data_IF_620031831392
#
_entry.id   IF_620031831392
#
_cell.length_a   1.000
_cell.length_b   1.000
_cell.length_c   1.000
_cell.angle_alpha   90.00
_cell.angle_beta   90.00
_cell.angle_gamma   90.00
#
_symmetry.space_group_name_H-M   'P 1'
#
loop_
_entity.id
_entity.type
_entity.pdbx_description
1 polymer ?
#
# COMPACT_ATOMS: atom_id res chain seq x y z
N UNK A 1 42.67 4.54 -6.47
CA UNK A 1 42.05 3.63 -5.58
C UNK A 1 41.46 2.06 -6.21
N UNK A 2 41.93 1.31 -5.32
CA UNK A 2 41.37 0.36 -6.11
C UNK A 2 39.85 -0.33 -5.44
N UNK A 3 39.00 -0.09 -5.66
CA UNK A 3 37.65 -0.99 -5.35
C UNK A 3 38.06 -2.26 -4.86
N UNK A 4 37.41 -2.96 -3.74
CA UNK A 4 37.81 -4.10 -3.69
C UNK A 4 35.87 -4.75 -3.56
N UNK A 5 35.70 -4.57 -4.26
CA UNK A 5 34.51 -5.10 -4.53
C UNK A 5 34.79 -6.47 -3.90
N UNK A 6 33.43 -6.94 -3.01
CA UNK A 6 33.46 -7.95 -2.04
C UNK A 6 32.45 -8.46 -2.92
N UNK A 7 33.14 -9.60 -3.98
CA UNK A 7 32.38 -10.60 -4.64
C UNK A 7 32.98 -12.00 -4.31
N UNK A 8 33.60 -12.06 -4.03
CA UNK A 8 34.66 -12.94 -3.62
C UNK A 8 34.88 -13.57 -2.16
N UNK A 9 33.64 -13.56 -1.49
CA UNK A 9 34.59 -14.57 -0.19
C UNK A 9 34.66 -16.12 -0.63
N UNK A 10 35.85 -16.16 -0.76
CA UNK A 10 36.07 -17.52 -0.68
C UNK A 10 35.72 -18.46 0.95
N UNK A 11 34.45 -19.06 0.03
CA UNK A 11 33.97 -20.18 1.03
C UNK A 11 34.24 -21.53 -0.62
N UNK A 12 35.45 -21.62 0.16
CA UNK A 12 36.04 -22.68 -0.46
C UNK A 12 36.67 -23.48 0.74
N UNK A 13 35.75 -23.82 1.65
CA UNK A 13 36.41 -25.46 1.98
C UNK A 13 35.05 -26.23 2.89
N UNK A 14 34.67 -27.57 3.04
CA UNK A 14 33.83 -28.04 3.81
C UNK A 14 32.09 -27.93 3.77
N UNK A 15 31.97 -28.86 2.71
CA UNK A 15 30.49 -29.58 2.55
C UNK A 15 29.56 -28.79 1.21
N UNK A 16 30.17 -30.29 0.25
CA UNK A 16 29.18 -30.85 -0.17
C UNK A 16 29.40 -32.24 -0.25
N UNK A 17 28.30 -33.02 -0.57
CA UNK A 17 26.90 -32.83 -1.15
C UNK A 17 25.69 -33.16 -0.36
N UNK A 18 24.64 -32.35 -0.42
CA UNK A 18 23.32 -32.19 -0.24
C UNK A 18 22.52 -31.10 -0.51
N UNK A 19 22.95 -30.74 -1.10
CA UNK A 19 21.62 -29.36 -1.85
C UNK A 19 20.81 -30.14 -2.12
N UNK A 20 19.53 -30.48 -1.44
CA UNK A 20 18.22 -31.02 -1.94
C UNK A 20 17.89 -29.22 -1.99
N UNK A 21 17.56 -28.89 -3.82
CA UNK A 21 16.58 -27.54 -3.79
C UNK A 21 15.10 -27.59 -2.96
N UNK A 22 15.17 -27.50 -1.72
CA UNK A 22 14.11 -26.61 -0.97
C UNK A 22 13.79 -25.37 -1.55
N UNK A 23 13.15 -25.36 -2.92
CA UNK A 23 12.47 -24.25 -3.28
C UNK A 23 11.88 -23.69 -2.13
N UNK A 24 12.32 -22.87 -0.92
CA UNK A 24 11.68 -22.22 -0.15
C UNK A 24 10.33 -21.35 -1.00
N UNK A 25 9.01 -21.29 -0.69
CA UNK A 25 8.40 -20.61 -1.20
C UNK A 25 8.86 -19.46 -0.92
N UNK A 26 8.78 -18.22 -1.83
CA UNK A 26 8.32 -16.57 -1.96
C UNK A 26 7.22 -16.47 -1.24
N UNK A 27 7.72 -16.13 0.01
CA UNK A 27 6.40 -15.48 0.99
C UNK A 27 5.89 -14.31 0.05
N UNK A 28 5.04 -14.56 -0.10
CA UNK A 28 3.82 -13.86 -1.56
C UNK A 28 3.95 -12.09 -0.02
N UNK A 29 3.93 -11.46 0.02
CA UNK A 29 3.59 -10.53 0.53
C UNK A 29 1.89 -10.91 0.31
N UNK A 30 1.18 -10.80 1.71
CA UNK A 30 0.26 -10.97 1.84
C UNK A 30 -1.08 -10.23 1.37
N UNK A 31 -1.65 -10.89 0.38
CA UNK A 31 -2.88 -9.92 -0.60
C UNK A 31 -3.43 -8.89 -0.04
N UNK A 32 -3.27 -7.52 0.85
CA UNK A 32 -3.33 -7.01 1.73
C UNK A 32 -2.72 -5.19 0.65
N UNK A 33 -3.90 -4.25 0.93
CA UNK A 33 -3.43 -3.02 0.12
C UNK A 33 -3.89 -1.92 1.25
N UNK A 34 -3.18 -0.82 1.71
CA UNK A 34 -3.18 0.25 2.43
C UNK A 34 -3.44 1.23 1.34
N UNK A 35 -4.38 2.31 1.68
CA UNK A 35 -4.31 3.56 1.50
C UNK A 35 -3.57 4.35 1.76
N UNK A 36 -2.59 5.27 0.79
CA UNK A 36 -2.19 6.15 1.13
C UNK A 36 -2.54 7.58 0.88
N UNK A 37 -2.64 8.82 1.81
CA UNK A 37 -3.06 9.97 1.18
C UNK A 37 -1.57 10.75 1.34
N UNK A 38 -2.06 11.93 0.03
CA UNK A 38 -0.63 12.68 -0.25
C UNK A 38 -0.26 13.82 0.80
N UNK A 39 -1.01 14.20 1.68
CA UNK A 39 -1.00 14.93 2.89
C UNK A 39 0.86 15.43 3.31
N UNK A 40 1.73 13.82 2.91
CA UNK A 40 3.26 13.80 3.52
C UNK A 40 3.80 13.58 2.38
N UNK A 41 3.75 14.12 1.02
CA UNK A 41 4.05 13.76 0.12
C UNK A 41 5.40 13.37 -0.63
N UNK A 42 6.34 14.98 0.05
CA UNK A 42 7.96 14.54 0.32
C UNK A 42 8.42 13.11 0.88
N UNK A 43 7.50 12.41 1.68
CA UNK A 43 7.91 11.06 2.25
C UNK A 43 7.64 10.03 1.54
N UNK A 44 6.88 10.38 -0.18
CA UNK A 44 6.08 9.26 -0.87
C UNK A 44 6.87 7.84 -1.06
N UNK A 45 8.13 8.25 -1.36
CA UNK A 45 9.13 6.98 -1.80
C UNK A 45 9.55 6.47 -0.78
N UNK A 46 10.03 6.81 0.32
CA UNK A 46 10.29 5.99 1.69
C UNK A 46 9.18 5.28 2.49
N UNK A 47 7.84 5.83 1.95
CA UNK A 47 6.48 5.39 2.75
C UNK A 47 6.26 3.69 1.59
N UNK A 48 6.57 4.23 0.71
CA UNK A 48 6.16 3.32 -0.46
C UNK A 48 7.03 1.87 -0.07
N UNK A 49 8.73 2.22 -0.02
CA UNK A 49 9.57 1.43 1.02
C UNK A 49 8.86 0.79 2.00
N UNK A 50 8.62 1.15 2.69
CA UNK A 50 8.37 0.79 4.57
C UNK A 50 6.83 -0.15 4.38
N UNK A 51 6.11 0.35 3.04
CA UNK A 51 4.94 -0.56 3.00
C UNK A 51 4.99 -1.53 2.14
N UNK A 52 6.10 -1.84 1.54
CA UNK A 52 6.18 -3.07 0.62
C UNK A 52 7.08 -4.52 1.31
N UNK A 53 7.17 -4.09 2.82
CA UNK A 53 7.24 -5.23 3.49
C UNK A 53 6.10 -5.88 3.82
N UNK A 54 4.73 -5.31 3.92
CA UNK A 54 3.64 -6.12 4.45
C UNK A 54 2.65 -5.81 3.44
N UNK A 55 2.50 -4.84 2.43
CA UNK A 55 1.59 -4.62 1.31
C UNK A 55 2.30 -5.47 0.23
N UNK A 56 1.00 -5.84 -0.86
CA UNK A 56 1.29 -5.88 -1.82
C UNK A 56 0.94 -5.01 -2.99
N UNK A 57 0.11 -4.01 -2.58
CA UNK A 57 -0.15 -3.19 -3.15
C UNK A 57 -0.86 -1.33 -2.37
N UNK A 58 -0.46 -0.59 -2.90
CA UNK A 58 -0.83 0.73 -2.93
C UNK A 58 -1.60 1.11 -3.35
N UNK A 59 -2.99 1.97 -2.55
CA UNK A 59 -4.11 2.87 -3.50
C UNK A 59 -3.85 4.36 -2.57
N UNK A 60 -3.57 4.89 -3.90
CA UNK A 60 -3.55 6.39 -3.74
C UNK A 60 -4.75 7.57 -4.31
N UNK A 61 -4.53 8.73 -3.85
CA UNK A 61 -6.02 8.88 -4.17
C UNK A 61 -6.21 10.03 -5.26
N UNK A 62 -4.42 10.36 -5.83
CA UNK A 62 -4.18 10.79 -6.75
C UNK A 62 -3.01 10.06 -7.76
N UNK A 63 -3.14 10.86 -9.00
CA UNK A 63 -1.80 9.89 -9.65
C UNK A 63 -0.30 10.74 -9.55
N UNK A 64 -0.42 11.64 -9.62
CA UNK A 64 1.10 12.31 -8.65
C UNK A 64 0.15 13.00 -7.30
N UNK A 65 1.41 13.22 -6.75
CA UNK A 65 1.68 14.06 -5.54
C UNK A 65 2.62 14.78 -6.00
N UNK A 66 2.37 15.96 -5.94
CA UNK A 66 3.76 17.07 -6.16
C UNK A 66 4.18 16.91 -7.35
N UNK A 67 5.26 16.85 -7.57
CA UNK A 67 6.12 16.31 -8.76
C UNK A 67 6.49 14.77 -8.56
N UNK A 68 6.02 14.11 -7.96
CA UNK A 68 6.36 12.51 -8.18
C UNK A 68 4.97 11.61 -8.62
N UNK A 69 5.48 11.04 -10.00
CA UNK A 69 4.32 10.31 -9.98
C UNK A 69 4.33 8.88 -9.24
N UNK A 70 2.98 8.35 -8.75
CA UNK A 70 2.60 7.95 -7.75
C UNK A 70 3.61 6.08 -8.38
N UNK A 71 2.59 5.85 -9.83
CA UNK A 71 3.51 4.74 -10.39
C UNK A 71 4.91 4.14 -10.38
N UNK A 72 5.35 5.57 -10.72
CA UNK A 72 6.80 5.20 -10.62
C UNK A 72 7.61 5.05 -9.49
N UNK A 73 7.00 5.93 -8.55
CA UNK A 73 7.65 5.84 -7.21
C UNK A 73 6.74 3.99 -6.41
N UNK A 74 5.87 3.29 -6.53
CA UNK A 74 5.57 2.71 -6.68
C UNK A 74 6.22 1.21 -7.29
N UNK A 75 6.90 0.82 -8.72
CA UNK A 75 7.46 0.39 -9.35
C UNK A 75 9.18 0.23 -8.68
N UNK A 76 9.70 1.98 -8.12
CA UNK A 76 10.83 1.45 -7.59
C UNK A 76 10.71 0.99 -6.19
N UNK A 77 9.32 0.94 -5.62
CA UNK A 77 9.83 0.26 -3.96
C UNK A 77 9.08 -1.38 -4.43
N UNK A 78 8.84 -1.80 -5.59
CA UNK A 78 8.25 -3.30 -5.86
C UNK A 78 6.96 -3.71 -5.47
N UNK A 79 5.90 -2.44 -5.70
CA UNK A 79 4.72 -2.48 -5.07
C UNK A 79 3.89 -1.99 -6.72
N UNK A 80 2.59 -2.96 -6.73
CA UNK A 80 1.70 -2.47 -7.51
C UNK A 80 1.06 -1.20 -6.79
N UNK A 81 0.17 -0.33 -7.70
CA UNK A 81 -0.46 0.73 -7.08
C UNK A 81 -2.14 0.61 -8.11
N UNK A 82 -3.18 1.24 -7.21
CA UNK A 82 -4.24 1.75 -7.75
C UNK A 82 -4.41 3.39 -7.78
N UNK A 83 -4.00 3.54 -9.17
CA UNK A 83 -4.41 4.94 -9.05
C UNK A 83 -5.65 5.73 -8.64
N UNK A 84 -5.79 6.80 -7.91
CA UNK A 84 -6.80 7.32 -7.66
C UNK A 84 -6.98 8.49 -8.69
N UNK A 85 -7.86 9.50 -9.48
CA UNK A 85 -7.76 10.67 -9.81
C UNK A 85 -8.59 11.89 -9.13
N UNK A 86 -8.06 12.72 -8.27
CA UNK A 86 -9.02 13.60 -7.61
C UNK A 86 -9.53 14.36 -8.67
N UNK A 87 -11.13 14.23 -8.72
CA UNK A 87 -12.24 15.01 -9.81
C UNK A 87 -12.83 15.84 -9.19
N UNK A 88 -12.94 16.12 -7.80
CA UNK A 88 -13.71 16.99 -6.96
C UNK A 88 -12.79 18.51 -6.93
N UNK A 89 -11.34 18.38 -6.43
CA UNK A 89 -10.71 19.52 -6.19
C UNK A 89 -9.41 19.50 -6.94
N UNK A 90 -9.43 18.36 -7.67
CA UNK A 90 -7.66 18.24 -8.84
C UNK A 90 -8.19 18.53 -9.85
N UNK A 91 -6.96 18.89 -10.83
CA UNK A 91 -6.93 18.69 -12.22
C UNK A 91 -7.12 17.69 -12.86
N UNK A 92 -8.38 17.23 -13.16
CA UNK A 92 -8.42 15.82 -14.01
C UNK A 92 -7.80 15.69 -15.06
N UNK A 93 -7.74 17.02 -16.25
CA UNK A 93 -6.50 16.17 -17.15
C UNK A 93 -5.41 16.32 -16.76
N UNK A 94 -4.28 16.82 -15.54
CA UNK A 94 -3.12 16.37 -14.87
C UNK A 94 -3.24 15.24 -14.44
N UNK A 95 -4.63 14.59 -13.91
CA UNK A 95 -4.53 13.14 -13.36
C UNK A 95 -4.25 12.21 -14.24
N UNK A 96 -5.13 12.61 -14.92
CA UNK A 96 -5.26 11.25 -16.06
C UNK A 96 -3.99 11.15 -16.94
N UNK A 97 -3.46 12.26 -17.33
CA UNK A 97 -2.23 12.39 -17.97
C UNK A 97 -0.93 11.91 -17.39
N UNK A 98 -0.87 12.16 -16.34
CA UNK A 98 0.35 11.76 -15.06
C UNK A 98 0.22 10.01 -14.99
N UNK A 99 -1.65 9.73 -15.08
CA UNK A 99 -1.91 7.71 -14.90
C UNK A 99 -1.43 7.46 -15.65
N UNK A 100 -1.97 8.17 -17.17
CA UNK A 100 -1.32 7.24 -18.30
C UNK A 100 0.31 7.23 -18.46
N UNK A 101 1.06 8.27 -18.20
CA UNK A 101 2.11 8.64 -18.25
C UNK A 101 2.78 7.10 -17.40
N UNK A 102 2.77 7.42 -16.13
CA UNK A 102 2.99 6.16 -14.77
C UNK A 102 2.51 4.91 -15.40
N UNK A 103 1.36 4.57 -15.86
CA UNK A 103 1.37 3.22 -16.22
C UNK A 103 2.28 2.91 -17.88
N UNK A 104 2.50 4.12 -18.49
CA UNK A 104 3.42 3.33 -19.66
C UNK A 104 4.96 3.50 -19.39
N UNK A 105 5.55 4.33 -18.28
CA UNK A 105 6.82 3.78 -18.14
C UNK A 105 6.65 2.77 -17.61
N UNK A 106 5.95 2.12 -16.55
CA UNK A 106 5.71 1.02 -15.64
C UNK A 106 4.63 -0.19 -15.78
N UNK A 107 5.34 -0.80 -17.00
CA UNK A 107 3.73 -1.85 -17.39
C UNK A 107 4.37 -3.04 -16.31
N UNK A 108 3.05 -3.60 -15.66
CA UNK A 108 2.48 -4.30 -14.87
C UNK A 108 2.57 -3.73 -13.51
N UNK A 109 2.91 -2.41 -13.65
CA UNK A 109 2.81 -1.92 -11.86
C UNK A 109 1.62 -0.85 -11.80
N UNK A 110 0.82 -0.31 -12.50
CA UNK A 110 -0.88 -0.05 -11.97
C UNK A 110 -1.22 -0.91 -12.68
N UNK A 111 -2.57 -1.33 -11.52
CA UNK A 111 -3.53 -2.90 -11.59
C UNK A 111 -4.83 -1.84 -12.13
N UNK A 112 -5.02 -1.05 -11.60
CA UNK A 112 -6.50 0.19 -12.10
C UNK A 112 -6.05 1.44 -12.05
N UNK A 113 -6.95 2.43 -12.57
CA UNK A 113 -7.06 3.35 -12.93
C UNK A 113 -8.78 4.00 -12.14
N UNK A 114 -8.73 4.29 -10.95
CA UNK A 114 -9.77 5.03 -9.96
C UNK A 114 -10.14 6.42 -10.54
N UNK A 115 -11.40 6.75 -11.48
CA UNK A 115 -11.63 7.96 -11.76
C UNK A 115 -12.93 8.63 -10.71
N UNK A 116 -12.23 9.57 -9.41
CA UNK A 116 -12.71 9.81 -8.31
C UNK A 116 -12.89 8.93 -7.05
N UNK A 117 -13.75 9.53 -6.13
CA UNK A 117 -13.61 8.77 -5.19
C UNK A 117 -15.27 9.70 -4.07
N UNK A 118 -16.02 8.85 -4.45
CA UNK A 118 -17.43 9.51 -3.38
C UNK A 118 -18.23 10.42 -3.97
N UNK A 119 -17.86 10.72 -5.53
CA UNK A 119 -18.77 12.01 -6.04
C UNK A 119 -20.06 11.85 -5.36
N UNK A 120 -21.03 10.98 -6.06
CA UNK A 120 -22.53 10.78 -5.36
C UNK A 120 -22.55 10.69 -4.38
N UNK A 121 -21.87 10.24 -3.40
CA UNK A 121 -22.14 10.63 -2.11
C UNK A 121 -22.20 12.27 -1.46
N UNK A 122 -21.27 13.23 -2.00
CA UNK A 122 -21.35 14.39 -2.32
C UNK A 122 -22.43 15.23 -3.19
N UNK A 123 -23.16 14.72 -3.96
CA UNK A 123 -24.25 14.96 -4.62
C UNK A 123 -23.96 15.10 -6.04
N UNK A 124 -22.98 14.69 -6.76
CA UNK A 124 -22.68 14.67 -8.02
C UNK A 124 -24.03 13.57 -9.21
N UNK A 125 -24.13 14.22 -10.07
CA UNK A 125 -25.62 13.82 -10.32
C UNK A 125 -24.54 12.50 -11.75
N UNK A 126 -25.06 11.43 -11.71
CA UNK A 126 -24.96 10.00 -12.38
C UNK A 126 -24.45 10.84 -13.63
N UNK A 127 -24.61 11.39 -14.59
CA UNK A 127 -24.37 11.99 -16.01
C UNK A 127 -22.73 12.40 -15.60
N UNK A 128 -22.68 13.05 -14.98
CA UNK A 128 -21.17 14.04 -14.93
C UNK A 128 -20.42 12.96 -14.45
N UNK A 129 -20.48 12.18 -13.76
CA UNK A 129 -19.54 10.89 -13.28
C UNK A 129 -19.00 10.25 -14.55
N UNK A 130 -20.61 9.37 -15.15
CA UNK A 130 -20.16 8.76 -16.17
C UNK A 130 -19.26 9.81 -17.62
N UNK A 131 -19.73 10.53 -17.72
CA UNK A 131 -18.55 11.86 -18.47
C UNK A 131 -17.35 11.71 -18.02
N UNK A 132 -16.72 11.92 -16.98
CA UNK A 132 -15.47 11.38 -16.58
C UNK A 132 -14.82 9.70 -16.65
N UNK A 133 -15.64 8.88 -16.32
CA UNK A 133 -15.44 7.63 -16.46
C UNK A 133 -14.87 6.81 -17.61
N UNK A 134 -16.01 7.81 -18.81
CA UNK A 134 -15.83 7.29 -20.51
C UNK A 134 -14.86 7.96 -21.06
N UNK A 135 -14.82 9.24 -20.84
CA UNK A 135 -13.29 9.68 -20.98
C UNK A 135 -11.93 8.89 -20.28
N UNK A 136 -11.81 8.89 -19.13
CA UNK A 136 -10.87 7.74 -18.85
C UNK A 136 -10.62 6.68 -19.30
N UNK A 137 -11.64 5.81 -19.77
CA UNK A 137 -11.52 4.64 -20.60
C UNK A 137 -11.29 4.74 -21.87
N UNK A 138 -12.06 5.80 -22.56
CA UNK A 138 -11.22 6.02 -24.07
C UNK A 138 -10.00 6.44 -23.97
N UNK A 139 -9.59 7.22 -23.64
CA UNK A 139 -8.01 7.52 -23.31
C UNK A 139 -6.54 6.71 -23.03
N UNK A 140 -7.18 5.95 -21.96
CA UNK A 140 -6.26 5.03 -21.34
C UNK A 140 -6.33 3.43 -22.46
N UNK A 141 -7.84 3.29 -23.62
CA UNK A 141 -7.48 2.76 -24.65
C UNK A 141 -6.74 2.91 -26.01
N UNK A 142 -6.83 4.33 -26.17
CA UNK A 142 -6.46 5.07 -27.34
C UNK A 142 -4.50 5.23 -26.75
N UNK A 143 -4.29 5.37 -25.75
CA UNK A 143 -2.73 5.12 -25.04
C UNK A 143 -2.03 3.79 -25.54
N UNK A 144 -3.10 2.70 -25.50
CA UNK A 144 -2.44 1.20 -25.84
C UNK A 144 -2.37 0.97 -24.31
N UNK A 145 -2.95 1.00 -23.37
CA UNK A 145 -2.95 0.50 -22.00
C UNK A 145 -4.46 -0.57 -21.88
N UNK A 146 -4.60 -1.93 -22.57
CA UNK A 146 -5.93 -2.26 -22.26
C UNK A 146 -5.36 -3.41 -21.24
N UNK A 147 -4.33 -3.70 -20.96
CA UNK A 147 -4.84 -4.67 -19.63
C UNK A 147 -4.64 -3.35 -18.11
N UNK A 148 -4.85 -2.31 -17.99
CA UNK A 148 -5.13 -1.28 -17.33
C UNK A 148 -6.43 -1.33 -16.92
N UNK A 149 -7.20 -1.61 -15.62
CA UNK A 149 -8.87 -1.37 -15.90
C UNK A 149 -8.87 0.51 -15.34
N UNK A 150 -9.90 0.48 -15.80
CA UNK A 150 -10.70 1.88 -15.07
C UNK A 150 -11.81 1.85 -14.34
N UNK A 151 -12.09 2.66 -13.62
CA UNK A 151 -13.45 2.19 -12.68
C UNK A 151 -13.69 3.64 -12.09
N UNK A 152 -14.70 3.54 -11.34
CA UNK A 152 -14.56 4.78 -9.82
C UNK A 152 -14.48 4.06 -8.44
N UNK A 153 -14.49 4.44 -7.49
CA UNK A 153 -14.50 4.15 -6.21
C UNK A 153 -16.20 5.53 -5.31
N UNK A 154 -16.89 4.53 -4.95
CA UNK A 154 -18.39 4.70 -4.39
C UNK A 154 -18.23 4.19 -2.92
N UNK A 155 -19.57 4.85 -2.27
CA UNK A 155 -19.70 4.23 -0.96
C UNK A 155 -21.13 3.09 -1.59
N UNK A 156 -21.09 1.89 -1.19
CA UNK A 156 -21.59 0.80 -1.74
C UNK A 156 -23.45 0.89 -1.88
N UNK A 157 -24.15 1.27 -1.00
CA UNK A 157 -25.22 2.21 -1.23
C UNK A 157 -25.52 3.09 -2.56
N UNK A 158 -24.51 3.96 -3.13
CA UNK A 158 -24.72 4.38 -4.48
C UNK A 158 -24.65 3.42 -5.75
N UNK A 159 -23.54 2.48 -5.58
CA UNK A 159 -23.66 1.33 -6.53
C UNK A 159 -24.99 0.31 -6.31
N UNK A 160 -25.82 0.45 -5.37
CA UNK A 160 -26.96 -0.21 -5.15
C UNK A 160 -27.99 0.62 -5.96
N UNK A 161 -28.14 2.17 -5.64
CA UNK A 161 -28.84 3.09 -6.12
C UNK A 161 -28.98 3.37 -7.82
N UNK A 162 -27.40 3.43 -8.44
CA UNK A 162 -26.91 3.12 -9.62
C UNK A 162 -26.03 2.37 -10.49
N UNK A 163 -26.66 1.47 -10.72
CA UNK A 163 -26.03 0.04 -11.50
C UNK A 163 -25.40 0.63 -12.77
N UNK A 164 -25.95 1.18 -13.45
CA UNK A 164 -25.81 2.06 -14.85
C UNK A 164 -23.99 2.58 -14.60
N UNK A 165 -23.55 2.84 -13.40
CA UNK A 165 -22.16 3.06 -13.06
C UNK A 165 -21.44 2.24 -13.24
N UNK A 166 -21.83 1.54 -12.79
CA UNK A 166 -21.03 -0.27 -13.02
C UNK A 166 -20.88 -0.72 -14.39
N UNK A 167 -22.01 -0.83 -14.86
CA UNK A 167 -21.93 -0.91 -16.50
C UNK A 167 -20.65 -0.40 -17.20
N UNK A 168 -20.76 0.85 -16.62
CA UNK A 168 -19.65 1.85 -17.35
C UNK A 168 -18.13 1.32 -17.29
N UNK A 169 -17.68 0.57 -16.05
CA UNK A 169 -16.65 0.60 -14.87
C UNK A 169 -16.15 -1.37 -15.45
N UNK A 170 -15.25 -1.03 -16.02
CA UNK A 170 -14.03 -2.70 -16.02
C UNK A 170 -14.04 -3.06 -14.19
N UNK A 171 -13.77 -2.38 -13.34
CA UNK A 171 -13.69 -2.52 -12.13
C UNK A 171 -13.95 -1.52 -11.04
N UNK A 172 -15.03 -1.35 -10.22
CA UNK A 172 -15.88 -0.78 -9.74
C UNK A 172 -14.92 -1.33 -7.54
N UNK A 173 -14.44 0.07 -7.28
CA UNK A 173 -13.98 0.24 -5.58
C UNK A 173 -14.98 0.79 -5.36
N UNK A 174 -15.14 -0.10 -4.07
CA UNK A 174 -15.86 0.44 -2.69
C UNK A 174 -15.42 0.32 -1.65
N UNK A 175 -15.84 1.73 -0.86
CA UNK A 175 -15.49 2.44 0.26
C UNK A 175 -16.61 1.43 1.27
N UNK A 176 -16.40 0.84 2.46
CA UNK A 176 -17.59 0.47 3.32
C UNK A 176 -16.81 0.98 4.88
N UNK A 177 -17.08 1.68 5.33
CA UNK A 177 -17.18 2.29 7.20
C UNK A 177 -18.51 2.30 8.02
N UNK A 178 -18.13 1.08 8.05
CA UNK A 178 -19.09 0.86 9.61
C UNK A 178 -19.29 1.98 10.66
N UNK A 179 -17.96 2.47 10.99
CA UNK A 179 -17.84 3.86 12.15
C UNK A 179 -18.62 5.00 11.26
N UNK A 180 -19.08 5.29 10.04
CA UNK A 180 -19.96 6.03 10.04
C UNK A 180 -22.07 5.45 9.17
N UNK A 181 -21.89 4.31 9.89
CA UNK A 181 -23.08 3.58 9.98
C UNK A 181 -23.52 3.64 11.16
N UNK A 182 -24.78 3.74 11.40
CA UNK A 182 -25.86 4.12 12.87
C UNK A 182 -26.95 2.61 13.04
N UNK A 183 -26.54 2.04 11.88
CA UNK A 183 -27.34 0.83 12.05
C UNK A 183 -27.02 -0.04 12.84
N UNK A 184 -28.50 -1.22 13.53
CA UNK A 184 -28.17 -2.02 14.38
C UNK A 184 -26.71 -2.57 14.54
N UNK A 185 -26.45 -3.28 13.02
CA UNK A 185 -25.78 -4.16 13.09
C UNK A 185 -24.22 -3.64 12.64
N UNK A 186 -24.17 -2.91 12.33
CA UNK A 186 -22.83 -1.64 12.04
C UNK A 186 -22.35 -1.35 13.50
N UNK A 187 -23.45 -0.93 14.31
CA UNK A 187 -22.93 -0.47 16.04
C UNK A 187 -22.37 -1.86 16.83
N UNK A 188 -23.35 -2.87 16.53
CA UNK A 188 -23.21 -4.27 17.15
C UNK A 188 -22.06 -4.98 16.93
N UNK A 189 -21.71 -5.25 16.02
CA UNK A 189 -21.06 -6.31 15.00
C UNK A 189 -20.17 -5.02 14.16
N UNK A 190 -19.39 -4.09 13.88
CA UNK A 190 -18.89 -3.73 12.64
C UNK A 190 -18.42 -3.91 11.57
N UNK A 191 -17.73 -5.34 12.51
CA UNK A 191 -16.33 -5.63 10.90
C UNK A 191 -17.63 -7.15 10.41
N UNK A 192 -18.56 -7.40 11.05
CA UNK A 192 -19.54 -8.48 10.56
C UNK A 192 -20.40 -7.58 9.32
N UNK A 193 -21.12 -6.28 9.76
CA UNK A 193 -21.66 -6.00 9.28
C UNK A 193 -21.08 -5.06 7.23
N UNK A 194 -19.46 -4.51 7.81
CA UNK A 194 -18.49 -4.28 6.68
C UNK A 194 -18.73 -5.72 5.76
N UNK A 195 -18.26 -6.86 6.15
CA UNK A 195 -18.07 -7.95 5.54
C UNK A 195 -19.52 -8.48 4.76
N UNK A 196 -20.66 -8.26 5.27
CA UNK A 196 -21.96 -8.60 4.86
C UNK A 196 -22.61 -7.63 3.59
N UNK A 197 -21.56 -6.48 4.17
CA UNK A 197 -21.84 -5.49 2.53
C UNK A 197 -21.40 -5.66 1.08
N UNK A 198 -19.98 -5.75 1.75
CA UNK A 198 -18.69 -6.10 0.62
C UNK A 198 -19.84 -7.55 -0.23
N UNK A 199 -19.68 -8.60 0.75
CA UNK A 199 -20.47 -9.95 0.00
C UNK A 199 -21.68 -9.68 -0.99
N UNK A 200 -22.59 -9.01 -0.37
CA UNK A 200 -23.64 -8.44 -0.59
C UNK A 200 -23.29 -8.08 -2.37
N UNK A 201 -22.39 -7.06 -2.18
CA UNK A 201 -21.79 -6.20 -3.73
C UNK A 201 -20.96 -7.51 -4.16
N UNK A 202 -20.14 -8.32 -4.10
CA UNK A 202 -19.20 -9.46 -4.27
C UNK A 202 -20.60 -10.49 -5.23
N UNK A 203 -22.05 -10.64 -4.64
CA UNK A 203 -23.07 -11.44 -4.85
C UNK A 203 -23.30 -10.86 -6.15
N UNK A 204 -23.39 -9.55 -6.38
CA UNK A 204 -24.63 -8.61 -7.90
C UNK A 204 -23.78 -8.84 -8.80
N UNK A 205 -22.33 -8.18 -8.50
CA UNK A 205 -21.17 -7.79 -9.42
C UNK A 205 -19.95 -8.59 -9.89
N UNK A 206 -20.33 -9.62 -8.90
CA UNK A 206 -18.63 -10.60 -8.91
C UNK A 206 -17.39 -10.18 -8.86
N UNK A 207 -16.45 -10.37 -9.89
CA UNK A 207 -14.83 -9.89 -9.88
C UNK A 207 -15.03 -8.20 -9.92
N UNK A 208 -16.14 -7.92 -10.62
CA UNK A 208 -15.85 -6.02 -10.83
C UNK A 208 -15.63 -5.85 -9.31
N UNK A 209 -15.80 -6.25 -8.28
CA UNK A 209 -16.43 -5.27 -6.80
C UNK A 209 -14.58 -5.53 -6.01
N UNK A 210 -13.86 -4.53 -5.91
CA UNK A 210 -12.99 -4.99 -5.18
C UNK A 210 -13.52 -3.76 -3.71
N UNK A 211 -13.07 -4.39 -2.84
CA UNK A 211 -12.83 -2.95 -1.58
C UNK A 211 -11.72 -1.98 -1.52
N UNK A 212 -11.96 -1.08 -1.86
CA UNK A 212 -10.82 0.30 -1.97
C UNK A 212 -11.01 1.21 -0.38
N UNK A 213 -11.55 0.98 0.48
CA UNK A 213 -11.12 1.38 2.06
C UNK A 213 -12.26 0.69 2.76
N UNK A 214 -11.85 0.78 4.14
CA UNK A 214 -12.50 0.11 4.95
C UNK A 214 -11.25 0.41 6.46
N UNK A 215 -11.87 1.04 7.42
CA UNK A 215 -11.05 1.21 8.63
C UNK A 215 -12.22 1.89 9.60
N UNK A 216 -11.05 1.88 10.90
CA UNK A 216 -11.57 2.15 12.70
C UNK A 216 -10.46 3.20 13.00
N UNK A 217 -10.65 4.45 13.18
CA UNK A 217 -10.34 5.56 13.98
C UNK A 217 -9.89 5.00 15.76
N UNK A 218 -8.70 5.38 16.06
CA UNK A 218 -8.02 4.86 17.41
C UNK A 218 -8.12 5.90 18.32
N UNK A 219 -8.76 7.25 17.74
CA UNK A 219 -8.89 8.48 18.74
C UNK A 219 -10.62 9.35 18.38
N UNK A 220 -10.31 10.24 18.86
CA UNK A 220 -11.05 11.49 18.49
C UNK A 220 -12.76 11.64 18.15
N UNK A 221 -13.00 10.48 19.47
CA UNK A 221 -14.42 11.02 19.85
C UNK A 221 -14.74 9.78 19.35
N UNK A 222 -16.36 10.19 19.40
CA UNK A 222 -17.62 8.92 19.09
C UNK A 222 -18.73 9.65 17.35
N UNK A 223 -18.94 8.33 16.56
CA UNK A 223 -19.74 8.72 15.92
C UNK A 223 -20.93 7.82 15.65
N UNK A 224 -21.91 8.05 15.44
CA UNK A 224 -23.26 7.13 15.17
C UNK A 224 -23.53 6.06 16.19
N UNK A 225 -23.00 5.90 17.31
CA UNK A 225 -23.08 4.78 18.07
C UNK A 225 -21.48 4.00 18.84
N UNK A 226 -20.41 4.40 17.83
CA UNK A 226 -19.59 4.42 17.97
C UNK A 226 -18.34 4.99 18.50
N UNK A 227 -17.21 4.28 19.80
CA UNK A 227 -16.65 5.05 20.49
C UNK A 227 -15.54 4.89 19.56
N UNK A 228 -14.36 5.42 19.07
CA UNK A 228 -12.91 5.17 18.88
C UNK A 228 -12.50 5.23 19.71
N UNK A 229 -11.83 4.25 19.61
CA UNK A 229 -10.69 3.62 20.56
C UNK A 229 -9.25 2.50 19.42
N UNK A 230 -8.11 2.75 20.53
CA UNK A 230 -7.62 1.47 20.27
C UNK A 230 -7.45 0.65 20.46
N UNK A 231 -8.74 0.10 21.11
CA UNK A 231 -8.44 -1.42 21.28
C UNK A 231 -9.75 -2.02 20.44
N UNK A 232 -10.90 -1.31 20.10
CA UNK A 232 -11.75 -1.63 18.43
C UNK A 232 -10.90 -1.49 17.68
N UNK A 233 -9.82 -0.22 17.02
CA UNK A 233 -9.45 -0.18 15.97
C UNK A 233 -8.33 -1.61 15.58
N UNK A 234 -7.69 -1.65 16.39
CA UNK A 234 -6.72 -2.96 16.56
C UNK A 234 -7.63 -4.73 15.85
N UNK A 235 -8.75 -4.27 17.14
CA UNK A 235 -9.35 -5.61 16.82
C UNK A 235 -10.39 -5.29 15.47
N UNK A 236 -10.78 -4.54 15.07
CA UNK A 236 -11.15 -4.50 13.29
C UNK A 236 -9.90 -4.50 12.29
N UNK A 237 -8.86 -3.87 12.62
CA UNK A 237 -7.73 -4.45 11.51
C UNK A 237 -7.24 -5.51 12.08
N UNK A 238 -7.30 -6.96 12.85
CA UNK A 238 -7.40 -7.89 13.05
C UNK A 238 -8.05 -8.63 12.01
N UNK A 239 -9.09 -8.59 12.41
CA UNK A 239 -10.08 -9.05 11.65
C UNK A 239 -10.35 -8.91 10.25
N UNK A 240 -9.73 -7.51 10.15
CA UNK A 240 -9.81 -7.76 8.65
C UNK A 240 -8.63 -8.14 7.95
N UNK A 241 -7.40 -8.42 8.71
CA UNK A 241 -6.70 -9.09 8.15
C UNK A 241 -6.77 -10.62 8.27
N UNK A 242 -7.59 -11.25 8.67
CA UNK A 242 -8.01 -12.70 8.97
C UNK A 242 -9.26 -12.77 7.80
N UNK A 243 -10.07 -11.73 7.78
CA UNK A 243 -11.06 -12.01 6.24
C UNK A 243 -10.18 -11.70 4.95
N UNK A 244 -9.30 -11.12 4.81
CA UNK A 244 -8.50 -10.65 3.57
C UNK A 244 -8.08 -12.22 3.13
N UNK A 245 -7.31 -13.19 4.04
CA UNK A 245 -6.98 -14.12 3.75
C UNK A 245 -8.26 -15.19 2.97
N UNK A 246 -9.67 -14.93 3.42
CA UNK A 246 -10.66 -15.87 3.10
C UNK A 246 -11.40 -15.34 1.65
N UNK A 247 -11.53 -13.75 1.63
CA UNK A 247 -12.25 -13.08 0.57
C UNK A 247 -12.10 -13.73 -0.86
N UNK A 248 -10.84 -14.11 -1.48
CA UNK A 248 -10.62 -14.61 -2.83
C UNK A 248 -10.91 -13.48 -3.79
N UNK A 249 -10.35 -12.23 -3.11
CA UNK A 249 -11.04 -10.78 -3.97
C UNK A 249 -9.26 -10.25 -4.55
N UNK A 250 -9.72 -9.45 -5.71
CA UNK A 250 -8.30 -8.59 -5.76
C UNK A 250 -7.77 -7.55 -4.71
N UNK A 251 -6.89 -7.32 -4.11
CA UNK A 251 -6.18 -6.66 -3.27
C UNK A 251 -6.42 -5.70 -2.64
N UNK A 252 -7.67 -5.58 -1.30
CA UNK A 252 -8.21 -5.20 -0.89
C UNK A 252 -7.79 -4.52 0.19
N UNK A 253 -7.98 -2.87 0.02
CA UNK A 253 -7.47 -2.04 1.20
C UNK A 253 -7.92 -1.26 2.26
N UNK A 254 -6.42 -1.47 3.30
CA UNK A 254 -7.16 -0.75 4.68
C UNK A 254 -6.82 0.77 4.69
N UNK A 255 -7.76 1.80 5.03
CA UNK A 255 -7.46 3.10 5.41
C UNK A 255 -7.45 3.04 6.59
N UNK A 256 -6.29 3.83 6.75
CA UNK A 256 -5.19 4.41 5.64
C UNK A 256 -3.79 4.19 6.47
N UNK A 257 -3.07 4.33 5.80
CA UNK A 257 -1.79 4.49 6.08
C UNK A 257 -1.04 5.26 7.30
N UNK A 258 -1.38 6.11 7.38
CA UNK A 258 -1.07 7.55 8.28
C UNK A 258 -2.10 8.23 9.20
N UNK A 259 -2.25 8.42 10.50
CA UNK A 259 -2.55 9.79 10.56
C UNK A 259 -2.43 10.87 10.79
N UNK A 260 -3.83 11.66 9.69
CA UNK A 260 -3.65 12.50 9.45
C UNK A 260 -4.06 13.97 10.23
N UNK A 261 -3.42 14.38 10.55
CA UNK A 261 -3.69 15.59 12.01
C UNK A 261 -3.90 16.97 11.39
N UNK A 262 -3.64 16.96 10.14
CA UNK A 262 -4.59 18.28 9.27
C UNK A 262 -6.12 17.61 9.00
N UNK A 263 -6.80 17.27 9.59
CA UNK A 263 -8.36 16.84 9.43
C UNK A 263 -8.39 17.90 10.69
N UNK A 264 -8.31 17.72 11.93
CA UNK A 264 -8.54 17.99 13.02
C UNK A 264 -9.21 19.13 12.74
N UNK A 265 -10.26 19.67 13.43
CA UNK A 265 -10.63 20.57 13.86
C UNK A 265 -12.10 20.62 12.86
N UNK A 266 -12.14 19.35 12.00
CA UNK A 266 -13.65 19.29 11.28
C UNK A 266 -14.73 19.18 11.63
N UNK A 267 -15.03 19.09 12.79
CA UNK A 267 -16.17 18.81 13.75
C UNK A 267 -16.29 17.90 14.87
N UNK A 268 -15.39 16.79 14.18
CA UNK A 268 -14.86 15.74 15.07
C UNK A 268 -13.87 15.31 14.61
N UNK A 269 -12.52 14.58 15.56
CA UNK A 269 -11.33 14.99 15.13
C UNK A 269 -10.87 12.80 14.78
N UNK A 270 -12.04 12.51 14.98
CA UNK A 270 -11.80 10.68 14.57
C UNK A 270 -11.05 10.91 13.30
N UNK A 271 -11.48 11.66 11.96
CA UNK A 271 -10.75 11.39 10.83
C UNK A 271 -8.98 11.61 10.87
N UNK A 272 -8.08 12.35 12.01
CA UNK A 272 -7.10 12.37 11.65
C UNK A 272 -6.05 10.86 12.72
N UNK A 273 -7.27 10.15 12.79
CA UNK A 273 -6.53 8.61 13.84
C UNK A 273 -6.73 7.20 13.03
N UNK A 274 -7.00 7.41 11.50
CA UNK A 274 -7.44 6.17 11.12
C UNK A 274 -6.57 5.47 10.91
N UNK A 275 -5.29 6.18 10.23
CA UNK A 275 -3.99 5.40 10.65
C UNK A 275 -3.37 4.44 11.01
N UNK A 276 -2.72 3.66 10.50
CA UNK A 276 -1.89 2.12 10.88
C UNK A 276 -0.77 2.54 11.87
N UNK A 277 0.19 3.41 11.22
CA UNK A 277 1.21 4.35 11.79
C UNK A 277 0.56 5.83 12.27
N UNK A 278 1.09 6.33 13.41
CA UNK A 278 0.97 7.20 14.12
C UNK A 278 1.17 8.42 13.51
N UNK A 279 1.41 9.80 13.42
CA UNK A 279 1.96 10.84 12.85
C UNK A 279 3.25 11.17 13.22
N UNK A 280 4.07 10.41 13.70
CA UNK A 280 5.22 10.06 13.90
C UNK A 280 6.02 8.87 12.66
N UNK A 281 5.34 8.12 11.96
CA UNK A 281 5.55 6.87 11.60
C UNK A 281 5.74 5.87 11.93
N UNK A 282 5.24 6.16 13.18
CA UNK A 282 5.68 4.93 13.81
C UNK A 282 4.11 3.66 14.02
N UNK A 283 4.20 2.17 13.70
CA UNK A 283 3.28 1.55 13.82
C UNK A 283 2.49 1.44 14.84
N UNK A 284 1.50 1.83 15.02
CA UNK A 284 0.25 1.48 16.17
C UNK A 284 -0.01 0.45 16.28
N UNK A 285 0.21 -0.83 15.51
CA UNK A 285 -0.46 -1.81 15.60
C UNK A 285 0.95 -3.05 15.47
N UNK A 286 0.76 -4.35 15.82
CA UNK A 286 1.87 -5.28 15.24
C UNK A 286 1.86 -5.40 14.24
N UNK A 287 2.30 -5.36 12.98
CA UNK A 287 2.58 -5.67 11.79
C UNK A 287 3.34 -6.99 11.82
N UNK A 288 2.51 -8.04 10.99
CA UNK A 288 3.24 -9.32 10.45
C UNK A 288 5.05 -8.94 9.74
N UNK A 289 5.82 -9.37 10.86
CA UNK A 289 7.38 -8.71 10.71
C UNK A 289 7.94 -10.36 9.59
N UNK A 290 7.10 -10.85 8.84
CA UNK A 290 7.56 -11.69 7.65
C UNK A 290 8.24 -10.94 6.19
N UNK A 291 9.38 -11.08 6.46
CA UNK A 291 10.39 -10.84 5.14
C UNK A 291 10.89 -11.89 4.70
N UNK A 292 9.55 -12.45 3.65
CA UNK A 292 9.97 -13.62 2.99
C UNK A 292 11.19 -13.49 1.96
N UNK A 293 12.37 -14.44 1.89
CA UNK A 293 13.47 -14.36 1.10
C UNK A 293 14.73 -13.49 1.38
N UNK A 294 14.46 -12.74 2.77
CA UNK A 294 15.10 -11.84 3.60
C UNK A 294 16.19 -12.46 4.31
N UNK A 295 17.68 -12.13 4.68
CA UNK A 295 18.00 -11.94 5.69
C UNK A 295 18.70 -10.91 6.32
N UNK A 296 18.86 -10.78 7.73
CA UNK A 296 19.94 -9.81 8.51
C UNK A 296 21.14 -10.39 8.70
N UNK A 297 21.65 -9.34 8.78
CA UNK A 297 23.65 -9.79 8.71
C UNK A 297 23.60 -9.03 10.59
N UNK A 298 24.61 -9.91 11.26
CA UNK A 298 24.96 -9.61 12.57
C UNK A 298 26.26 -9.57 12.71
N UNK A 299 26.94 -9.08 13.10
CA UNK A 299 28.06 -8.62 14.46
C UNK A 299 28.67 -10.06 15.49
N UNK A 300 29.79 -10.45 15.49
CA UNK A 300 29.72 -11.02 16.88
C UNK A 300 29.45 -10.81 17.97
N UNK A 301 28.84 -8.88 17.89
CA UNK A 301 28.26 -9.00 19.55
C UNK A 301 27.05 -8.95 19.62
N UNK A 302 26.30 -9.60 18.44
CA UNK A 302 24.70 -9.58 17.81
C UNK A 302 24.21 -8.76 17.92
N UNK A 303 24.75 -7.41 17.45
CA UNK A 303 23.72 -6.09 17.01
C UNK A 303 23.96 -6.28 15.36
N UNK A 304 22.33 -6.03 14.78
CA UNK A 304 22.38 -5.86 13.66
C UNK A 304 22.85 -4.90 12.26
N UNK A 305 23.06 -5.37 11.52
CA UNK A 305 23.36 -4.25 10.19
C UNK A 305 22.32 -3.59 9.98
N UNK A 306 22.18 -2.08 10.48
CA UNK A 306 20.70 -1.66 9.82
C UNK A 306 21.35 -0.51 9.20
N UNK A 307 20.56 -0.17 8.03
CA UNK A 307 20.52 1.14 6.88
C UNK A 307 19.48 2.24 7.57
N UNK A 308 20.17 3.35 8.03
CA UNK A 308 19.32 4.52 8.58
C UNK A 308 19.96 5.77 7.41
N UNK A 309 19.25 6.23 6.79
CA UNK A 309 19.24 7.75 6.46
C UNK A 309 20.66 7.98 5.84
N UNK A 310 20.22 6.48 4.77
CA UNK A 310 21.43 6.04 3.65
C UNK A 310 23.35 5.48 3.93
N UNK A 311 23.00 5.73 5.89
CA UNK A 311 24.13 4.93 6.54
C UNK A 311 24.08 3.72 7.38
N UNK A 312 25.40 3.08 7.11
CA UNK A 312 24.53 1.71 7.68
C UNK A 312 25.61 1.51 9.31
N UNK A 313 24.92 0.92 10.13
CA UNK A 313 25.36 0.74 11.27
C UNK A 313 25.30 -0.18 11.72
N UNK A 314 25.81 -0.91 12.86
CA UNK A 314 25.83 -1.89 13.46
C UNK A 314 25.30 -1.44 14.78
N UNK A 315 24.27 -1.82 15.25
CA UNK A 315 23.45 -1.76 16.70
C UNK A 315 22.43 -2.97 17.10
N UNK A 316 21.84 -2.59 18.22
CA UNK A 316 20.68 -3.46 18.66
C UNK A 316 19.53 -3.95 17.54
N UNK A 317 18.91 -5.15 17.82
CA UNK A 317 18.07 -5.62 16.69
C UNK A 317 16.67 -4.82 16.55
N UNK A 318 16.12 -4.18 15.51
CA UNK A 318 15.30 -3.23 15.56
C UNK A 318 13.83 -4.19 15.04
N UNK A 319 14.38 -5.58 14.47
CA UNK A 319 13.18 -6.54 13.65
C UNK A 319 12.26 -5.41 12.92
N UNK A 320 12.78 -4.27 12.64
CA UNK A 320 12.48 -3.69 11.63
C UNK A 320 12.92 -3.66 9.58
N UNK A 321 12.48 -3.15 8.66
CA UNK A 321 13.03 -3.55 7.23
C UNK A 321 14.36 -3.30 7.10
N UNK A 322 14.80 -2.02 8.10
CA UNK A 322 16.51 -1.14 7.36
C UNK A 322 17.38 -2.37 8.26
N UNK A 323 17.18 -3.47 8.74
CA UNK A 323 17.63 -4.65 9.26
C UNK A 323 17.84 -5.59 8.11
N UNK A 324 17.20 -5.84 6.90
CA UNK A 324 16.74 -6.48 6.28
C UNK A 324 17.31 -6.75 4.73
N UNK A 325 18.11 -7.87 4.37
CA UNK A 325 18.47 -7.83 2.84
C UNK A 325 18.19 -8.60 2.45
N UNK A 326 18.02 -8.63 1.19
CA UNK A 326 17.80 -9.61 -0.11
C UNK A 326 19.59 -9.81 -0.69
N UNK A 327 19.29 -11.13 -1.53
CA UNK A 327 20.30 -11.70 -2.24
C UNK A 327 19.92 -11.62 -3.50
N UNK A 328 20.28 -11.27 -4.82
CA UNK A 328 20.22 -11.60 -5.96
C UNK A 328 20.87 -12.43 -6.59
N UNK A 329 20.62 -13.86 -7.02
CA UNK A 329 21.34 -14.60 -7.72
C UNK A 329 21.93 -14.09 -8.87
N UNK A 330 21.14 -13.48 -9.95
CA UNK A 330 22.00 -13.11 -10.64
C UNK A 330 22.87 -11.96 -10.86
N UNK A 331 22.99 -11.10 -10.23
CA UNK A 331 23.67 -10.17 -10.18
C UNK A 331 25.07 -10.04 -9.15
N UNK A 332 24.28 -10.82 -8.08
CA UNK A 332 25.18 -11.93 -6.96
C UNK A 332 25.28 -10.55 -5.85
N UNK A 333 24.26 -9.67 -6.11
CA UNK A 333 24.46 -8.20 -5.06
C UNK A 333 23.63 -8.55 -3.88
N UNK A 334 23.97 -7.92 -2.44
CA UNK A 334 23.31 -7.86 -1.55
C UNK A 334 22.63 -6.36 -1.39
N UNK A 335 21.51 -6.18 -1.26
CA UNK A 335 20.10 -5.46 -1.67
C UNK A 335 19.91 -4.57 -0.08
N UNK A 336 19.84 -3.83 0.26
CA UNK A 336 19.24 -3.30 1.52
C UNK A 336 18.08 -3.18 1.23
N UNK A 337 16.65 -3.61 2.15
CA UNK A 337 15.69 -3.29 1.95
C UNK A 337 15.17 -2.16 2.39
N UNK A 338 15.96 -1.08 3.70
CA UNK A 338 15.91 -0.06 3.85
C UNK A 338 16.26 0.86 3.49
N UNK A 339 16.68 1.39 2.17
CA UNK A 339 17.09 1.75 0.95
C UNK A 339 17.20 1.87 -0.28
N UNK A 340 17.50 0.34 -0.66
CA UNK A 340 17.06 0.05 -2.21
C UNK A 340 18.16 -0.05 -2.44
N UNK A 341 18.96 0.12 -2.02
CA UNK A 341 20.80 0.12 -2.69
C UNK A 341 21.32 -0.88 -2.19
N UNK A 342 22.56 -1.25 -2.69
CA UNK A 342 23.37 -2.82 -2.70
C UNK A 342 24.73 -2.08 -1.83
N UNK A 343 24.60 -3.19 -1.04
CA UNK A 343 25.14 -3.18 0.29
C UNK A 343 27.08 -3.36 -0.53
N UNK A 344 27.83 -2.47 -0.59
CA UNK A 344 29.34 -2.78 -0.85
C UNK A 344 29.96 -2.48 0.74
N UNK A 345 31.35 -2.29 0.62
CA UNK A 345 32.40 -2.10 1.30
C UNK A 345 33.74 -1.72 0.73
N UNK A 346 34.51 -1.04 0.79
CA UNK A 346 36.00 -0.72 0.53
C UNK A 346 36.73 -0.27 1.93
N UNK A 347 37.95 -0.09 1.34
CA UNK A 347 39.55 -0.16 2.76
C UNK A 347 39.38 1.10 3.02
N UNK A 348 39.27 1.56 4.39
CA UNK A 348 39.94 2.93 4.81
C UNK A 348 41.32 2.64 5.18
N UNK A 349 42.17 3.65 6.31
CA UNK A 349 43.30 3.92 6.58
C UNK A 349 43.26 3.10 8.08
N UNK A 350 42.15 2.63 8.33
CA UNK A 350 41.88 1.93 9.61
C UNK A 350 41.18 0.90 9.79
N UNK A 351 40.62 -0.05 8.31
CA UNK A 351 40.09 -1.11 8.17
C UNK A 351 39.09 -0.82 6.92
N UNK A 352 38.00 -2.22 7.41
CA UNK A 352 37.01 -1.92 6.02
C UNK A 352 35.82 -1.35 6.76
N UNK A 353 35.29 -0.53 5.50
CA UNK A 353 33.90 0.44 5.92
C UNK A 353 33.16 -0.28 5.18
N UNK A 354 31.61 -0.17 5.74
CA UNK A 354 30.31 -0.52 4.69
C UNK A 354 29.38 0.69 4.29
N UNK A 355 28.92 0.29 3.09
CA UNK A 355 27.79 1.48 3.02
C UNK A 355 26.97 1.03 1.79
N UNK A 356 25.87 1.60 1.49
CA UNK A 356 24.78 1.01 0.52
C UNK A 356 24.79 2.37 -0.61
N UNK A 357 24.96 1.27 -1.96
CA UNK A 357 25.29 2.75 -2.94
C UNK A 357 24.27 2.51 -4.32
#
# INVERSE_FOLDING_TARGET
MMHLHICRLCIYTMLRPAILASLAAVGTAQNLGVCWDAFNNDYMEGQFRQLATHFSSIRTFVAQAWYQNAADVAARAGVTVALGLWIQHGNYENEITNAIAGAKANPGTVEVIYVGNEELLVGWDVPKLLGYINDAKRRVEEAGLTNVKVGTVQIDRDFYAHPEVVDACDLIGVNIHPFFSGEPDAVQNPFESFANHFQWLRGQYGDKVRMTETGFPTAGGSNLGHVASFDMAKTYFDQYKAWVQSANSPTPYYFMLQDNLGKLGSGTDFEAYFGLLDSQSQWKFAMPTTYPGTFSIYNALGQALIVLNNNVYARRPTHSINEKFTYDSTTRQIKSLGNNQCLDAYKTATGITVHTF
#
